data_IF_451460658858
#
_entry.id   IF_451460658858
#
_cell.length_a   1.000
_cell.length_b   1.000
_cell.length_c   1.000
_cell.angle_alpha   90.00
_cell.angle_beta   90.00
_cell.angle_gamma   90.00
#
_symmetry.space_group_name_H-M   'P 1'
#
loop_
_entity.id
_entity.type
_entity.pdbx_description
1 polymer ?
#
# COMPACT_ATOMS: atom_id res chain seq x y z
N UNK A 1 42.19 -64.92 -13.92
CA UNK A 1 40.94 -64.31 -14.46
C UNK A 1 41.03 -62.64 -14.44
N UNK A 2 41.93 -61.67 -14.99
CA UNK A 2 41.86 -60.31 -15.07
C UNK A 2 41.01 -59.76 -14.39
N UNK A 3 40.28 -58.89 -14.34
CA UNK A 3 39.39 -58.03 -13.50
C UNK A 3 39.58 -56.92 -14.29
N UNK A 4 38.49 -56.82 -15.42
CA UNK A 4 38.73 -55.42 -15.65
C UNK A 4 38.23 -54.12 -15.94
N UNK A 5 39.33 -53.08 -15.71
CA UNK A 5 39.58 -52.09 -14.98
C UNK A 5 38.73 -50.93 -16.13
N UNK A 6 38.24 -51.22 -16.97
CA UNK A 6 36.60 -50.35 -17.39
C UNK A 6 35.74 -50.59 -16.32
N UNK A 7 34.79 -51.52 -15.96
CA UNK A 7 34.03 -51.49 -15.17
C UNK A 7 34.03 -50.44 -13.65
N UNK A 8 35.29 -50.33 -13.20
CA UNK A 8 35.36 -49.64 -11.89
C UNK A 8 35.31 -48.31 -11.87
N UNK A 9 35.50 -47.36 -13.20
CA UNK A 9 35.69 -46.05 -13.90
C UNK A 9 34.36 -45.77 -13.66
N UNK A 10 33.48 -46.46 -14.45
CA UNK A 10 31.60 -46.44 -14.22
C UNK A 10 31.11 -46.96 -13.05
N UNK A 11 31.42 -47.35 -12.40
CA UNK A 11 30.86 -47.29 -10.99
C UNK A 11 30.75 -46.56 -10.18
N UNK A 12 32.02 -45.16 -10.48
CA UNK A 12 32.63 -44.16 -9.43
C UNK A 12 31.81 -43.40 -10.10
N UNK A 13 31.72 -43.12 -11.50
CA UNK A 13 31.15 -41.82 -12.57
C UNK A 13 29.80 -42.02 -11.95
N UNK A 14 29.24 -42.86 -11.94
CA UNK A 14 27.67 -43.11 -11.52
C UNK A 14 27.31 -42.48 -10.02
N UNK A 15 28.27 -42.89 -9.32
CA UNK A 15 28.06 -42.90 -7.30
C UNK A 15 28.33 -41.03 -7.43
N UNK A 16 28.96 -40.08 -7.90
CA UNK A 16 29.66 -39.12 -7.81
C UNK A 16 28.14 -38.05 -8.51
N UNK A 17 27.85 -38.65 -9.69
CA UNK A 17 26.48 -38.24 -10.00
C UNK A 17 25.19 -38.09 -9.06
N UNK A 18 24.93 -39.35 -8.68
CA UNK A 18 24.02 -39.31 -7.18
C UNK A 18 24.08 -38.57 -5.81
N UNK A 19 25.54 -38.75 -5.61
CA UNK A 19 25.66 -38.41 -4.78
C UNK A 19 24.78 -36.50 -4.52
N UNK A 20 25.25 -36.00 -6.05
CA UNK A 20 24.89 -34.57 -6.87
C UNK A 20 23.52 -34.23 -6.73
N UNK A 21 22.91 -34.97 -6.83
CA UNK A 21 21.49 -34.92 -7.17
C UNK A 21 20.83 -35.02 -5.51
N UNK A 22 21.36 -35.68 -4.66
CA UNK A 22 20.44 -35.66 -3.37
C UNK A 22 21.06 -34.07 -2.69
N UNK A 23 21.82 -33.02 -3.10
CA UNK A 23 21.80 -32.08 -2.18
C UNK A 23 21.24 -30.48 -2.80
N UNK A 24 20.82 -30.92 -3.80
CA UNK A 24 19.41 -30.33 -4.38
C UNK A 24 18.13 -29.96 -4.26
N UNK A 25 17.76 -30.73 -3.54
CA UNK A 25 15.74 -30.87 -2.67
C UNK A 25 15.95 -30.57 -1.52
N UNK A 26 16.51 -29.04 -1.22
CA UNK A 26 16.27 -27.80 -0.43
C UNK A 26 14.76 -27.76 -1.13
N UNK A 27 13.99 -28.27 -1.04
CA UNK A 27 12.58 -27.79 -1.70
C UNK A 27 11.96 -27.49 -0.19
N UNK A 28 12.32 -25.54 0.14
CA UNK A 28 11.51 -25.40 1.05
C UNK A 28 9.86 -25.51 0.86
N UNK A 29 9.45 -26.24 1.90
CA UNK A 29 8.00 -26.25 2.00
C UNK A 29 7.44 -25.69 1.61
N UNK A 30 6.36 -25.73 0.79
CA UNK A 30 5.40 -24.68 0.31
C UNK A 30 5.12 -23.51 1.46
N UNK A 31 5.35 -22.12 1.54
CA UNK A 31 4.70 -21.15 2.50
C UNK A 31 3.05 -21.75 2.29
N UNK A 32 2.65 -22.18 3.77
CA UNK A 32 1.67 -22.61 3.59
C UNK A 32 0.20 -21.23 3.24
N UNK A 33 -0.72 -21.88 2.71
CA UNK A 33 -1.25 -20.92 1.65
C UNK A 33 -1.97 -19.83 2.78
N UNK A 34 -1.95 -18.77 1.78
CA UNK A 34 -1.97 -17.24 2.30
C UNK A 34 -3.65 -17.15 2.54
N UNK A 35 -4.22 -16.64 3.70
CA UNK A 35 -4.93 -16.73 4.37
C UNK A 35 -5.56 -15.18 3.70
N UNK A 36 -5.02 -14.17 4.25
CA UNK A 36 -5.08 -13.05 4.46
C UNK A 36 -4.21 -11.93 3.49
N UNK A 37 -4.31 -11.25 2.34
CA UNK A 37 -3.69 -10.23 2.07
C UNK A 37 -4.15 -8.62 2.74
N UNK A 38 -3.05 -8.03 3.25
CA UNK A 38 -3.40 -6.70 3.95
C UNK A 38 -2.82 -5.51 3.01
N UNK A 39 -2.99 -4.45 2.27
CA UNK A 39 -2.76 -4.03 1.56
C UNK A 39 -3.08 -2.82 2.41
N UNK A 40 -1.71 -1.85 2.31
CA UNK A 40 -1.88 -0.72 3.13
C UNK A 40 -1.23 -0.10 1.71
N UNK A 41 -2.10 1.40 1.94
CA UNK A 41 -1.52 2.29 1.11
C UNK A 41 -1.97 3.83 1.98
N UNK A 42 -0.36 4.56 1.74
CA UNK A 42 -0.52 5.93 2.44
C UNK A 42 -0.12 6.95 0.66
N UNK A 43 -1.30 8.29 1.00
CA UNK A 43 -1.52 8.82 0.00
C UNK A 43 -0.37 9.89 0.23
N UNK A 44 0.41 10.53 -0.92
CA UNK A 44 1.13 11.41 -1.61
C UNK A 44 2.50 10.56 -0.31
N UNK A 45 2.82 9.77 0.20
CA UNK A 45 4.14 9.36 0.92
C UNK A 45 5.11 8.74 -0.09
N UNK A 46 6.67 10.01 0.35
CA UNK A 46 7.80 10.13 -0.48
C UNK A 46 8.37 8.53 -0.03
N UNK A 47 8.85 7.68 -0.57
CA UNK A 47 10.10 6.49 0.08
C UNK A 47 10.82 7.66 0.42
N UNK A 48 11.56 8.46 -0.22
CA UNK A 48 12.88 9.23 0.57
C UNK A 48 12.72 9.90 2.07
N UNK A 49 11.18 9.90 2.41
CA UNK A 49 10.96 10.65 3.58
C UNK A 49 11.16 9.37 4.73
N UNK A 50 11.53 8.13 4.45
CA UNK A 50 11.33 6.86 5.26
C UNK A 50 12.68 6.62 6.27
N UNK A 51 13.14 5.95 6.80
CA UNK A 51 14.30 5.59 7.26
C UNK A 51 14.86 4.32 6.70
N UNK A 52 14.20 3.34 6.22
CA UNK A 52 14.45 2.40 5.63
C UNK A 52 15.14 2.45 4.29
N UNK A 53 14.77 3.99 2.98
CA UNK A 53 15.64 4.48 2.14
C UNK A 53 16.17 5.49 2.56
N UNK A 54 17.05 5.38 3.59
CA UNK A 54 17.77 6.30 4.09
C UNK A 54 17.60 7.99 4.54
N UNK A 55 16.33 8.16 4.81
CA UNK A 55 16.18 9.54 5.86
C UNK A 55 16.85 9.02 6.89
N UNK A 56 17.24 10.30 7.53
CA UNK A 56 17.71 10.51 9.14
C UNK A 56 16.58 11.28 9.91
N UNK A 57 15.70 12.14 9.38
CA UNK A 57 15.12 12.85 9.86
C UNK A 57 13.69 12.73 10.44
N UNK A 58 12.64 11.71 9.76
CA UNK A 58 11.70 11.36 10.35
C UNK A 58 12.20 9.59 11.11
N UNK A 59 10.86 9.35 11.55
CA UNK A 59 11.14 8.43 13.05
C UNK A 59 9.99 7.19 12.69
N UNK A 60 9.98 6.49 11.71
CA UNK A 60 8.80 5.51 11.61
C UNK A 60 8.97 3.92 12.07
N UNK A 61 9.80 3.67 13.53
CA UNK A 61 9.81 2.38 14.04
C UNK A 61 8.72 1.60 13.08
N UNK A 62 7.41 1.60 13.07
CA UNK A 62 6.49 0.38 13.15
C UNK A 62 6.90 0.07 11.53
N UNK A 63 7.49 1.02 10.43
CA UNK A 63 7.56 0.73 8.90
C UNK A 63 8.81 0.25 9.12
N UNK A 64 9.81 0.69 9.76
CA UNK A 64 11.07 -0.38 9.70
C UNK A 64 11.23 -1.33 10.26
N UNK A 65 10.14 -1.69 11.11
CA UNK A 65 9.70 -3.03 11.67
C UNK A 65 9.19 -4.11 10.06
N UNK A 66 8.32 -3.92 9.91
CA UNK A 66 7.56 -3.93 8.81
C UNK A 66 8.58 -4.29 7.92
N UNK A 67 9.65 -3.54 7.36
CA UNK A 67 10.55 -3.48 6.17
C UNK A 67 11.67 -5.21 6.67
N UNK A 68 12.09 -4.49 8.02
CA UNK A 68 12.88 -6.12 8.55
C UNK A 68 12.57 -6.96 8.64
N UNK A 69 11.15 -7.38 8.52
CA UNK A 69 10.37 -8.61 8.26
C UNK A 69 9.99 -9.01 7.10
N UNK A 70 10.13 -7.99 5.51
CA UNK A 70 9.72 -8.29 4.88
C UNK A 70 10.64 -8.17 3.48
N UNK A 71 10.26 -7.77 2.53
CA UNK A 71 11.34 -7.32 1.20
C UNK A 71 10.63 -5.92 1.22
N UNK A 72 12.24 -5.17 0.51
CA UNK A 72 11.78 -3.69 0.03
C UNK A 72 12.28 -3.64 -1.06
N UNK A 73 11.36 -2.62 -2.06
CA UNK A 73 11.62 -2.73 -2.91
C UNK A 73 12.57 -1.00 -3.80
N UNK A 74 13.83 -1.27 -4.08
CA UNK A 74 14.22 0.30 -3.86
C UNK A 74 14.29 0.75 -4.85
N UNK A 75 13.39 0.37 -5.62
CA UNK A 75 12.91 0.64 -7.63
C UNK A 75 11.31 0.49 -7.97
N UNK A 76 10.40 1.05 -6.98
CA UNK A 76 9.07 0.83 -7.25
C UNK A 76 8.41 1.92 -7.74
N UNK A 77 7.79 2.14 -8.85
CA UNK A 77 7.45 3.46 -9.51
C UNK A 77 5.79 3.82 -9.98
N UNK A 78 5.04 4.49 -10.01
CA UNK A 78 3.86 4.65 -9.83
C UNK A 78 3.57 5.08 -11.46
N UNK A 79 2.58 4.46 -12.09
CA UNK A 79 2.34 4.87 -13.74
C UNK A 79 1.71 6.46 -13.64
N UNK A 80 0.85 6.90 -12.96
CA UNK A 80 0.78 8.02 -12.63
C UNK A 80 1.01 8.71 -11.41
N UNK A 81 1.10 10.13 -11.79
CA UNK A 81 1.84 11.56 -10.97
C UNK A 81 0.95 11.61 -9.86
N UNK A 82 -0.76 11.28 -9.55
CA UNK A 82 -1.68 12.29 -9.59
C UNK A 82 -2.71 10.77 -8.93
N UNK A 83 -3.26 10.96 -8.01
CA UNK A 83 -3.82 9.61 -7.55
C UNK A 83 -5.32 9.18 -8.42
N UNK A 84 -5.92 10.23 -8.97
CA UNK A 84 -6.82 9.53 -9.84
C UNK A 84 -6.06 8.67 -10.62
N UNK A 85 -5.45 8.96 -11.38
CA UNK A 85 -4.12 7.94 -12.75
C UNK A 85 -3.94 7.13 -12.03
N UNK A 86 -3.15 7.11 -10.84
CA UNK A 86 -2.33 5.91 -10.31
C UNK A 86 -3.16 4.96 -9.43
N UNK A 87 -4.37 4.97 -8.41
CA UNK A 87 -4.77 4.20 -7.94
C UNK A 87 -5.40 3.25 -9.22
N UNK A 88 -6.34 3.31 -9.88
CA UNK A 88 -6.79 3.35 -11.12
C UNK A 88 -5.77 1.93 -11.98
N UNK A 89 -4.86 2.59 -11.79
CA UNK A 89 -4.11 1.73 -12.79
C UNK A 89 -2.90 0.82 -11.99
N UNK A 90 -2.99 1.01 -10.78
CA UNK A 90 -2.45 -0.02 -9.88
C UNK A 90 -3.60 -1.29 -9.29
N UNK A 91 -4.55 -1.15 -9.24
CA UNK A 91 -5.77 -1.99 -8.93
C UNK A 91 -6.58 -2.36 -10.14
N UNK A 92 -6.43 -1.80 -11.39
CA UNK A 92 -7.02 -2.91 -12.42
C UNK A 92 -5.57 -3.35 -13.26
N UNK A 93 -4.36 -2.93 -12.47
CA UNK A 93 -3.09 -3.20 -14.02
C UNK A 93 -3.15 -3.28 -14.89
N UNK A 94 -3.32 -1.57 -14.93
CA UNK A 94 -3.62 -0.91 -16.70
C UNK A 94 -3.12 0.15 -16.65
N UNK A 95 -2.18 0.74 -17.72
CA UNK A 95 -1.56 2.13 -17.74
C UNK A 95 -2.82 3.25 -17.39
N UNK A 96 -2.15 4.11 -17.44
CA UNK A 96 -2.93 5.36 -17.85
C UNK A 96 -3.33 5.71 -19.01
N UNK A 97 -4.42 6.61 -19.18
CA UNK A 97 -4.92 6.60 -20.36
C UNK A 97 -4.80 4.94 -21.11
N UNK A 98 -4.85 3.58 -20.96
CA UNK A 98 -5.25 2.61 -21.39
C UNK A 98 -7.01 2.79 -21.80
N UNK A 99 -7.25 2.26 -22.78
CA UNK A 99 -8.65 1.78 -22.98
C UNK A 99 -9.44 0.91 -22.97
N UNK A 100 -8.37 0.16 -22.34
CA UNK A 100 -8.98 -1.10 -21.55
C UNK A 100 -9.75 -1.43 -20.52
N UNK A 101 -10.15 -2.49 -20.51
CA UNK A 101 -11.22 -2.77 -19.16
C UNK A 101 -10.62 -4.07 -19.07
N UNK A 102 -10.13 -3.83 -17.22
CA UNK A 102 -9.69 -5.04 -16.56
C UNK A 102 -9.99 -5.24 -15.01
N UNK A 103 -10.95 -6.50 -14.58
CA UNK A 103 -11.22 -6.73 -13.46
C UNK A 103 -10.06 -5.78 -11.99
N UNK A 104 -10.89 -5.40 -11.06
CA UNK A 104 -10.19 -5.14 -10.08
C UNK A 104 -9.21 -6.09 -9.27
N UNK A 105 -7.88 -6.03 -8.66
CA UNK A 105 -7.31 -6.82 -7.34
C UNK A 105 -8.23 -7.26 -7.00
N UNK A 106 -9.82 -6.47 -6.20
CA UNK A 106 -10.79 -7.33 -5.15
C UNK A 106 -11.56 -8.07 -6.17
N UNK A 107 -12.03 -7.36 -7.39
CA UNK A 107 -12.80 -8.75 -8.54
C UNK A 107 -12.41 -9.77 -8.88
N UNK A 108 -10.86 -9.69 -8.47
CA UNK A 108 -10.01 -11.15 -9.21
C UNK A 108 -9.51 -12.38 -7.57
N UNK A 109 -9.29 -11.12 -6.60
CA UNK A 109 -9.45 -11.94 -5.47
C UNK A 109 -11.02 -12.63 -4.82
N UNK A 110 -11.90 -12.18 -4.96
CA UNK A 110 -13.68 -12.22 -4.57
C UNK A 110 -14.09 -13.93 -6.17
N UNK A 111 -13.57 -13.73 -7.14
CA UNK A 111 -13.64 -14.94 -8.15
C UNK A 111 -12.98 -16.48 -7.54
N UNK A 112 -11.71 -16.09 -6.24
CA UNK A 112 -11.34 -17.06 -5.61
C UNK A 112 -12.05 -17.48 -4.29
N UNK A 113 -12.88 -16.74 -3.79
CA UNK A 113 -13.87 -16.75 -2.86
C UNK A 113 -13.21 -15.70 -1.55
N UNK A 114 -12.31 -15.20 -2.15
CA UNK A 114 -12.03 -13.95 -1.03
C UNK A 114 -12.62 -13.22 -0.67
N UNK A 115 -12.98 -12.83 0.50
CA UNK A 115 -14.05 -11.31 1.34
C UNK A 115 -12.76 -10.01 0.62
N UNK A 116 -13.24 -9.34 0.57
CA UNK A 116 -12.39 -7.82 -0.06
C UNK A 116 -13.18 -6.51 0.61
N UNK A 117 -12.61 -5.99 2.45
CA UNK A 117 -13.09 -5.12 2.74
C UNK A 117 -11.87 -3.79 2.40
N UNK A 118 -12.57 -2.76 2.15
CA UNK A 118 -11.54 -1.58 2.15
C UNK A 118 -12.06 -0.45 3.24
N UNK A 119 -10.88 -0.10 3.97
CA UNK A 119 -11.22 0.95 5.07
C UNK A 119 -10.49 2.06 4.27
N UNK A 120 -11.05 3.23 4.73
CA UNK A 120 -10.26 4.52 4.38
C UNK A 120 -10.38 4.96 2.51
N UNK A 121 -9.06 5.45 1.98
CA UNK A 121 -9.17 5.63 0.42
C UNK A 121 -8.10 5.09 -0.10
N UNK A 122 -8.43 3.49 -1.06
CA UNK A 122 -7.89 3.24 -1.84
C UNK A 122 -8.00 3.22 -3.38
N UNK A 123 -9.13 3.45 -3.70
CA UNK A 123 -9.60 4.21 -4.83
C UNK A 123 -9.49 5.76 -4.72
N UNK A 124 -9.52 6.37 -5.53
CA UNK A 124 -9.35 7.69 -5.39
C UNK A 124 -10.75 8.65 -4.80
N UNK A 125 -10.74 8.99 -3.71
CA UNK A 125 -11.61 9.34 -3.20
C UNK A 125 -11.77 11.27 -2.77
N UNK A 126 -12.60 12.15 -2.93
CA UNK A 126 -12.38 13.28 -3.00
C UNK A 126 -12.02 13.50 -1.82
N UNK A 127 -10.85 14.29 -1.44
CA UNK A 127 -10.01 14.75 0.17
C UNK A 127 -10.87 16.40 -0.08
N UNK A 128 -10.82 16.91 1.24
CA UNK A 128 -11.93 16.27 2.42
C UNK A 128 -13.21 15.89 2.43
N UNK A 129 -13.81 16.22 1.17
CA UNK A 129 -15.26 15.88 1.29
C UNK A 129 -15.62 14.51 1.63
N UNK A 130 -15.43 13.65 0.67
CA UNK A 130 -15.57 11.87 1.39
C UNK A 130 -15.55 11.91 2.42
N UNK A 131 -14.30 12.51 3.53
CA UNK A 131 -14.29 12.37 4.66
C UNK A 131 -15.01 12.72 5.55
N UNK A 132 -16.09 14.00 4.92
CA UNK A 132 -16.59 14.77 5.96
C UNK A 132 -17.59 14.26 5.76
N UNK A 133 -18.41 13.73 4.74
CA UNK A 133 -19.59 13.37 4.39
C UNK A 133 -20.18 11.67 4.60
N UNK A 134 -18.90 11.41 4.21
CA UNK A 134 -18.58 9.70 4.83
C UNK A 134 -18.97 8.73 3.16
N UNK A 135 -18.63 9.57 2.25
CA UNK A 135 -19.39 9.12 1.08
C UNK A 135 -18.65 8.48 0.34
N UNK A 136 -18.94 7.52 -0.46
CA UNK A 136 -17.78 6.69 -1.44
C UNK A 136 -16.86 7.38 -2.63
N UNK A 137 -17.22 8.42 -2.70
CA UNK A 137 -16.56 9.26 -3.97
C UNK A 137 -16.83 8.61 -5.30
N UNK A 138 -15.76 8.92 -5.95
CA UNK A 138 -15.28 7.83 -7.15
C UNK A 138 -14.57 7.00 -6.68
N UNK A 139 -15.14 5.95 -5.93
CA UNK A 139 -14.37 4.67 -5.83
C UNK A 139 -14.98 3.61 -7.13
N UNK A 140 -14.49 2.46 -6.91
CA UNK A 140 -14.94 1.20 -7.20
C UNK A 140 -15.87 0.15 -6.27
N UNK A 141 -16.80 0.08 -6.92
CA UNK A 141 -18.19 -0.66 -5.70
C UNK A 141 -17.43 -2.10 -5.78
N UNK A 142 -17.54 -2.47 -6.94
CA UNK A 142 -17.07 -4.11 -7.69
C UNK A 142 -15.71 -4.38 -6.75
N UNK A 143 -15.05 -4.10 -6.52
CA UNK A 143 -13.89 -4.31 -5.75
C UNK A 143 -13.92 -4.50 -4.26
N UNK A 144 -15.15 -4.45 -3.81
CA UNK A 144 -15.28 -5.01 -2.47
C UNK A 144 -16.62 -4.91 -1.95
N UNK A 145 -16.26 -6.56 -1.48
CA UNK A 145 -16.92 -7.23 -0.79
C UNK A 145 -17.89 -6.13 0.25
N UNK A 146 -17.18 -5.35 0.93
CA UNK A 146 -17.15 -4.53 2.17
C UNK A 146 -16.60 -2.85 2.49
N UNK A 147 -17.25 -2.05 2.38
CA UNK A 147 -16.41 -0.71 2.76
C UNK A 147 -16.73 0.40 3.64
N UNK A 148 -15.80 0.43 4.39
CA UNK A 148 -15.66 1.79 5.81
C UNK A 148 -15.32 2.80 5.35
N UNK A 149 -15.95 3.63 5.45
CA UNK A 149 -15.59 5.15 5.36
C UNK A 149 -15.95 5.87 6.54
N UNK A 150 -14.05 6.25 7.16
CA UNK A 150 -14.14 7.10 8.39
C UNK A 150 -14.53 8.40 8.03
N UNK A 151 -15.54 8.94 8.93
CA UNK A 151 -15.85 10.25 8.85
C UNK A 151 -14.69 11.15 9.94
N UNK A 152 -14.06 12.00 9.64
CA UNK A 152 -13.13 12.99 9.86
C UNK A 152 -13.24 14.57 9.23
N UNK A 153 -13.17 15.39 10.12
CA UNK A 153 -12.71 16.91 9.95
C UNK A 153 -11.65 17.60 9.12
N UNK A 154 -10.40 16.51 9.20
CA UNK A 154 -9.75 16.89 8.11
C UNK A 154 -9.52 18.24 8.18
N UNK A 155 -9.49 19.24 7.21
CA UNK A 155 -9.09 20.37 7.24
C UNK A 155 -10.22 21.77 8.01
N UNK A 156 -11.66 21.14 8.45
CA UNK A 156 -11.88 21.31 8.93
C UNK A 156 -12.04 20.97 10.64
N UNK A 157 -11.06 20.71 11.28
CA UNK A 157 -11.10 20.67 12.62
C UNK A 157 -10.45 21.58 13.13
N UNK A 158 -10.71 21.80 14.22
CA UNK A 158 -10.43 23.03 15.31
C UNK A 158 -9.27 22.92 15.72
N UNK A 159 -8.61 24.43 15.09
CA UNK A 159 -7.08 24.41 15.06
C UNK A 159 -6.40 25.68 14.88
N UNK A 160 -5.34 25.70 14.77
CA UNK A 160 -4.27 26.41 13.65
C UNK A 160 -4.61 26.09 11.94
N UNK A 161 -4.74 26.56 11.38
CA UNK A 161 -4.70 26.05 9.67
C UNK A 161 -4.08 26.77 8.74
N UNK A 162 -2.91 25.76 8.39
CA UNK A 162 -1.94 26.90 7.22
C UNK A 162 -2.30 26.22 6.17
N UNK A 163 -2.39 27.25 4.97
CA UNK A 163 -2.09 27.17 3.63
C UNK A 163 -0.66 27.71 3.29
N UNK A 164 0.20 26.53 3.44
CA UNK A 164 1.30 27.02 3.30
C UNK A 164 2.01 27.42 2.13
N UNK A 165 1.43 27.48 0.43
CA UNK A 165 1.71 27.92 -0.68
C UNK A 165 0.53 29.47 -0.79
N UNK A 166 -0.46 29.93 0.21
CA UNK A 166 -0.73 30.96 0.13
C UNK A 166 -0.19 31.70 1.34
N UNK A 167 0.12 31.78 2.01
CA UNK A 167 1.09 32.08 3.13
C UNK A 167 -0.43 32.29 4.17
N UNK A 168 -0.96 31.70 3.86
CA UNK A 168 -2.59 31.72 4.83
C UNK A 168 -2.13 31.25 6.41
N UNK A 169 -2.63 32.47 7.48
CA UNK A 169 -2.29 31.11 8.81
C UNK A 169 -3.59 31.77 9.90
N UNK A 170 -4.70 30.98 10.01
CA UNK A 170 -6.25 30.90 10.86
C UNK A 170 -6.61 30.59 11.67
N UNK A 171 -6.98 30.87 12.54
CA UNK A 171 -8.03 30.15 13.46
C UNK A 171 -9.91 29.68 12.60
N UNK A 172 -9.77 30.50 11.63
CA UNK A 172 -11.34 30.45 10.94
C UNK A 172 -11.42 29.76 10.23
N UNK A 173 -12.81 28.58 10.14
CA UNK A 173 -13.10 27.69 9.17
C UNK A 173 -13.41 27.84 8.09
N UNK A 174 -13.79 29.36 8.06
CA UNK A 174 -14.10 29.19 6.31
C UNK A 174 -12.93 29.80 5.56
N UNK A 175 -13.41 28.97 4.14
CA UNK A 175 -12.14 29.13 3.39
C UNK A 175 -11.05 27.44 3.81
N UNK A 176 -11.68 26.43 4.37
CA UNK A 176 -10.70 25.24 4.62
C UNK A 176 -11.47 24.27 4.19
N UNK A 177 -12.52 24.55 3.28
CA UNK A 177 -12.75 23.50 2.40
C UNK A 177 -11.98 23.21 1.01
N UNK A 178 -10.44 23.88 0.99
CA UNK A 178 -9.95 23.53 -0.22
C UNK A 178 -10.50 23.16 -1.75
N UNK A 179 -11.23 24.05 -1.72
CA UNK A 179 -11.65 24.60 -3.11
C UNK A 179 -10.72 25.66 -3.73
N UNK A 180 -10.56 25.70 -5.22
CA UNK A 180 -9.99 26.19 -6.36
C UNK A 180 -8.11 25.76 -6.58
N UNK A 181 -7.31 26.64 -6.79
CA UNK A 181 -6.18 26.44 -7.48
C UNK A 181 -5.67 26.22 -6.18
N UNK A 182 -4.09 25.09 -5.69
CA UNK A 182 -3.12 25.28 -4.78
C UNK A 182 -3.79 25.02 -3.48
N UNK A 183 -5.40 24.78 -3.38
CA UNK A 183 -5.84 24.18 -1.91
C UNK A 183 -5.30 23.02 -1.35
N UNK A 184 -3.55 22.34 -1.98
CA UNK A 184 -3.62 20.88 -1.72
C UNK A 184 -2.81 21.23 -0.07
N UNK A 185 -2.10 22.18 -0.12
CA UNK A 185 -0.80 22.50 0.69
C UNK A 185 -1.37 23.00 2.46
N UNK A 186 -2.15 21.95 3.08
CA UNK A 186 -3.32 22.78 3.95
C UNK A 186 -2.53 21.67 5.03
N UNK A 187 -2.58 22.38 6.44
CA UNK A 187 -2.23 21.89 7.67
C UNK A 187 -3.30 22.09 8.92
N UNK A 188 -3.74 21.15 9.47
CA UNK A 188 -4.19 21.72 10.35
C UNK A 188 -3.16 21.21 12.02
N UNK A 189 -3.13 22.23 12.83
CA UNK A 189 -2.80 21.75 13.75
C UNK A 189 -3.59 22.20 15.21
N UNK A 190 -4.07 20.79 15.15
CA UNK A 190 -5.40 20.54 15.57
C UNK A 190 -5.38 20.98 17.69
N UNK A 191 -6.49 21.98 18.42
CA UNK A 191 -6.87 21.79 19.60
C UNK A 191 -6.65 20.59 20.19
N UNK A 192 -6.89 19.84 19.41
CA UNK A 192 -6.74 18.57 20.46
C UNK A 192 -5.33 17.43 19.53
N UNK A 193 -4.91 17.32 21.31
CA UNK A 193 -3.34 16.27 21.37
C UNK A 193 -3.54 15.11 20.93
N UNK A 194 -4.76 13.91 21.20
CA UNK A 194 -4.72 12.72 20.81
C UNK A 194 -4.83 12.18 19.64
N UNK A 195 -4.87 13.12 18.38
CA UNK A 195 -4.74 12.66 17.24
C UNK A 195 -6.10 11.90 16.68
N UNK A 196 -7.19 12.01 17.56
CA UNK A 196 -8.61 11.24 17.29
C UNK A 196 -9.54 11.83 16.88
N UNK A 197 -9.03 13.14 16.09
CA UNK A 197 -9.45 13.68 15.06
C UNK A 197 -8.90 13.90 14.01
N UNK A 198 -8.03 12.89 13.64
CA UNK A 198 -7.49 13.01 12.30
C UNK A 198 -7.93 11.41 11.79
N UNK A 199 -8.15 11.11 10.52
CA UNK A 199 -8.52 10.11 9.62
C UNK A 199 -7.96 9.07 9.64
N UNK A 200 -6.68 9.07 9.88
CA UNK A 200 -5.95 8.24 9.83
C UNK A 200 -5.78 7.64 10.90
N UNK A 201 -5.77 8.07 12.44
CA UNK A 201 -5.96 7.56 13.56
C UNK A 201 -7.13 6.96 13.29
N UNK A 202 -8.20 7.28 12.99
CA UNK A 202 -10.03 6.74 12.90
C UNK A 202 -9.50 5.54 12.36
N UNK A 203 -9.27 6.08 10.67
CA UNK A 203 -9.32 4.43 10.31
C UNK A 203 -8.10 2.85 10.46
N UNK A 204 -7.44 3.94 11.22
CA UNK A 204 -6.45 2.64 11.85
C UNK A 204 -6.88 1.44 12.92
N UNK A 205 -7.77 2.52 13.70
CA UNK A 205 -8.99 1.75 14.77
C UNK A 205 -9.81 1.25 14.31
N UNK A 206 -10.04 0.78 13.27
CA UNK A 206 -10.60 0.14 12.73
C UNK A 206 -10.83 -0.68 11.59
N UNK A 207 -9.14 -0.74 11.07
CA UNK A 207 -8.45 -1.42 10.23
C UNK A 207 -8.14 -2.95 10.54
N UNK A 208 -8.69 -3.03 12.46
CA UNK A 208 -7.98 -4.67 12.69
C UNK A 208 -9.04 -5.10 13.52
#
# INVERSE_FOLDING_TARGET
MPMNRSRISKALICALTLATFAATSWAREPAGKVKNVLLIMSDDLKASVLPVYGNTVCRTPNIDRLAKSGMVFERAYCQGLACSPSRPSMLRSIYPKSKATAPTIGEHLQQYGMHTARVGKIFHMPVPHAQLDGSNGRDVAECWTERYNTKSAETFTPGLYRLLNSNIVTRKIEGRDAKGPNRMWATVESDKEDGSDQADYMVATKAV
#
